data_IF_998544331080
#
_entry.id   IF_998544331080
#
_cell.length_a   1.000
_cell.length_b   1.000
_cell.length_c   1.000
_cell.angle_alpha   90.00
_cell.angle_beta   90.00
_cell.angle_gamma   90.00
#
_symmetry.space_group_name_H-M   'P 1'
#
loop_
_entity.id
_entity.type
_entity.pdbx_description
1 polymer ?
#
# COMPACT_ATOMS: atom_id res chain seq x y z
N UNK A 1 -19.57 -10.85 45.07
CA UNK A 1 -18.40 -9.74 44.79
C UNK A 1 -17.62 -9.97 42.86
N UNK A 2 -18.42 -10.30 42.25
CA UNK A 2 -18.06 -10.75 41.14
C UNK A 2 -16.98 -9.16 39.82
N UNK A 3 -16.17 -9.53 39.47
CA UNK A 3 -15.01 -8.45 38.94
C UNK A 3 -15.41 -9.01 38.06
N UNK A 4 -16.18 -7.92 37.28
CA UNK A 4 -16.44 -8.05 35.55
C UNK A 4 -15.34 -7.80 35.06
N UNK A 5 -14.26 -8.63 34.38
CA UNK A 5 -13.84 -8.45 33.48
C UNK A 5 -13.88 -7.28 31.98
N UNK A 6 -13.89 -6.32 32.02
CA UNK A 6 -14.34 -5.26 30.60
C UNK A 6 -12.91 -5.88 29.67
N UNK A 7 -13.31 -6.83 28.90
CA UNK A 7 -12.37 -7.18 27.44
C UNK A 7 -12.55 -5.87 27.14
N UNK A 8 -11.70 -4.72 27.39
CA UNK A 8 -11.72 -3.77 25.82
C UNK A 8 -11.55 -4.66 25.17
N UNK A 9 -12.65 -4.40 23.91
CA UNK A 9 -12.62 -5.16 22.62
C UNK A 9 -11.85 -3.77 21.55
N UNK A 10 -10.55 -4.55 21.09
CA UNK A 10 -9.88 -4.04 20.11
C UNK A 10 -10.43 -3.33 19.36
N UNK A 11 -10.10 -2.04 19.23
CA UNK A 11 -11.13 -0.97 18.29
C UNK A 11 -10.82 -1.69 16.91
N UNK A 12 -12.13 -1.53 16.22
CA UNK A 12 -12.45 -2.13 14.91
C UNK A 12 -11.86 -1.30 13.66
N UNK A 13 -10.39 -2.33 13.47
CA UNK A 13 -9.57 -1.79 12.65
C UNK A 13 -9.41 -2.04 10.90
N UNK A 14 -10.73 -2.70 10.51
CA UNK A 14 -10.89 -3.17 9.37
C UNK A 14 -11.00 -2.01 8.29
N UNK A 15 -11.48 -0.59 8.90
CA UNK A 15 -11.31 0.96 8.16
C UNK A 15 -10.40 1.26 7.96
N UNK A 16 -9.23 0.92 8.78
CA UNK A 16 -8.27 1.86 8.08
C UNK A 16 -7.26 0.64 7.10
N UNK A 17 -7.19 -0.36 7.22
CA UNK A 17 -6.83 -1.67 6.37
C UNK A 17 -7.27 -0.79 4.85
N UNK A 18 -8.81 -0.98 4.97
CA UNK A 18 -9.97 -0.83 3.65
C UNK A 18 -9.37 0.50 3.51
N UNK A 19 -9.34 1.56 4.29
CA UNK A 19 -9.00 2.72 3.70
C UNK A 19 -7.55 3.19 2.92
N UNK A 20 -6.44 2.68 3.52
CA UNK A 20 -5.19 2.43 3.12
C UNK A 20 -4.85 1.61 1.36
N UNK A 21 -5.99 0.30 1.55
CA UNK A 21 -6.44 -0.38 -0.18
C UNK A 21 -7.02 0.35 -0.83
N UNK A 22 -7.43 1.48 -0.34
CA UNK A 22 -8.39 2.12 -1.68
C UNK A 22 -7.21 3.82 -2.13
N UNK A 23 -6.74 4.38 -1.00
CA UNK A 23 -6.00 4.74 -1.12
C UNK A 23 -4.68 4.73 -3.00
N UNK A 24 -4.02 3.88 -2.03
CA UNK A 24 -2.95 3.02 -3.05
C UNK A 24 -3.37 2.66 -4.04
N UNK A 25 -4.60 1.91 -4.38
CA UNK A 25 -5.42 1.39 -5.46
C UNK A 25 -5.48 2.95 -6.39
N UNK A 26 -6.08 3.62 -5.75
CA UNK A 26 -6.36 5.02 -6.54
C UNK A 26 -5.06 5.98 -7.08
N UNK A 27 -3.98 5.82 -6.06
CA UNK A 27 -2.65 5.87 -6.55
C UNK A 27 -1.84 5.13 -7.82
N UNK A 28 -2.84 4.54 -8.38
CA UNK A 28 -2.48 3.40 -9.33
C UNK A 28 -1.43 2.44 -9.12
N UNK A 29 -0.98 2.00 -7.79
CA UNK A 29 -0.76 0.72 -7.22
C UNK A 29 -1.31 -0.30 -7.46
N UNK A 30 -0.87 -1.42 -7.52
CA UNK A 30 -1.18 -2.89 -7.72
C UNK A 30 -1.72 -2.92 -6.34
N UNK A 31 -2.56 -3.99 -5.69
CA UNK A 31 -2.60 -4.88 -4.92
C UNK A 31 -2.27 -6.37 -5.12
N UNK A 32 -1.15 -6.74 -4.34
CA UNK A 32 -0.46 -8.06 -4.17
C UNK A 32 -1.93 -8.52 -3.76
N UNK A 33 -2.03 -10.22 -4.09
CA UNK A 33 -2.64 -10.87 -3.80
C UNK A 33 -1.88 -11.95 -2.40
N UNK A 34 -2.70 -11.59 -1.49
CA UNK A 34 -2.19 -12.22 -0.25
C UNK A 34 -2.36 -14.00 0.22
N UNK A 35 -3.08 -14.84 -1.04
CA UNK A 35 -3.17 -15.84 -0.73
C UNK A 35 -2.11 -16.43 -1.51
N UNK A 36 -1.30 -16.06 -2.10
CA UNK A 36 0.41 -16.99 -3.19
C UNK A 36 1.34 -15.53 -3.00
N UNK A 37 1.96 -15.39 -1.79
CA UNK A 37 3.21 -14.64 -1.14
C UNK A 37 4.43 -15.01 -2.08
N UNK A 38 4.26 -15.74 -3.11
CA UNK A 38 5.04 -16.75 -3.97
C UNK A 38 4.98 -15.99 -5.52
N UNK A 39 3.60 -15.51 -5.88
CA UNK A 39 3.02 -14.99 -6.83
C UNK A 39 3.09 -13.63 -6.46
N UNK A 40 2.93 -12.96 -5.24
CA UNK A 40 2.50 -11.69 -5.39
C UNK A 40 3.42 -10.85 -5.74
N UNK A 41 2.96 -10.03 -6.37
CA UNK A 41 3.58 -8.16 -6.97
C UNK A 41 2.18 -7.00 -6.46
N UNK A 42 3.07 -6.32 -6.32
CA UNK A 42 2.09 -5.22 -6.06
C UNK A 42 2.19 -4.53 -4.23
N UNK A 43 1.32 -3.81 -3.78
CA UNK A 43 1.66 -3.50 -2.12
C UNK A 43 0.76 -4.67 -1.99
N UNK A 44 1.20 -5.25 -0.61
CA UNK A 44 0.14 -5.86 0.45
C UNK A 44 0.09 -4.65 1.70
N UNK A 45 -1.36 -5.34 2.09
CA UNK A 45 -1.50 -4.69 3.19
C UNK A 45 -2.19 -5.55 4.07
N UNK A 46 -1.55 -5.38 5.27
CA UNK A 46 -1.58 -6.49 6.43
C UNK A 46 -1.94 -5.50 8.03
N UNK A 47 -3.53 -6.10 8.63
CA UNK A 47 -3.75 -6.11 9.72
C UNK A 47 -2.29 -6.53 10.72
N UNK A 48 -1.79 -5.78 11.50
CA UNK A 48 -0.72 -6.26 12.40
C UNK A 48 -1.20 -5.87 14.16
N UNK A 49 -2.62 -5.45 14.22
CA UNK A 49 -3.10 -5.56 15.38
C UNK A 49 -2.94 -4.16 15.66
N UNK A 50 -1.90 -2.85 16.21
CA UNK A 50 -2.24 -1.98 16.64
C UNK A 50 -1.44 -0.88 15.02
N UNK A 51 -1.01 -1.56 13.79
CA UNK A 51 -1.07 -0.63 12.94
C UNK A 51 -1.39 -1.46 11.97
N UNK A 52 -1.37 -1.35 10.44
CA UNK A 52 -1.42 -1.97 9.31
C UNK A 52 -0.08 -2.08 8.42
N UNK A 53 0.25 -2.72 8.45
CA UNK A 53 1.45 -3.25 7.78
C UNK A 53 1.46 -2.96 5.77
N UNK A 54 2.59 -2.05 5.76
CA UNK A 54 1.96 -2.04 4.08
C UNK A 54 3.88 -2.17 3.64
N UNK A 55 3.98 -3.19 2.48
CA UNK A 55 4.65 -3.80 1.71
C UNK A 55 4.55 -3.72 0.50
N UNK A 56 6.11 -3.57 -0.23
CA UNK A 56 5.96 -3.90 -1.70
C UNK A 56 6.47 -5.14 -1.76
N UNK A 57 5.85 -6.15 -2.78
CA UNK A 57 6.13 -6.97 -3.62
C UNK A 57 7.01 -6.88 -5.15
N UNK A 58 8.16 -7.22 -5.04
CA UNK A 58 8.67 -7.33 -6.56
C UNK A 58 8.40 -8.28 -7.16
N UNK A 59 7.85 -8.36 -8.52
CA UNK A 59 7.46 -9.45 -9.28
C UNK A 59 8.14 -10.78 -9.22
N UNK A 60 7.59 -11.71 -9.43
CA UNK A 60 8.26 -13.21 -9.53
C UNK A 60 9.53 -13.37 -10.38
N UNK A 61 9.13 -12.77 -11.56
CA UNK A 61 10.52 -12.66 -12.11
C UNK A 61 11.43 -12.70 -12.05
N UNK A 62 11.18 -11.07 -11.68
CA UNK A 62 12.27 -10.34 -11.24
C UNK A 62 13.48 -10.89 -10.14
N UNK A 63 12.52 -11.57 -9.28
CA UNK A 63 12.87 -12.37 -7.69
C UNK A 63 13.98 -13.34 -8.33
N UNK A 64 13.51 -14.40 -9.34
CA UNK A 64 13.63 -15.30 -9.93
C UNK A 64 15.37 -14.92 -10.48
N UNK A 65 14.94 -13.90 -11.20
CA UNK A 65 16.64 -13.55 -11.80
C UNK A 65 17.08 -12.91 -11.13
N UNK A 66 17.43 -12.86 -9.95
CA UNK A 66 18.06 -12.35 -8.86
C UNK A 66 18.66 -13.15 -8.24
N UNK A 67 17.81 -14.44 -7.90
CA UNK A 67 18.04 -15.47 -7.36
C UNK A 67 19.18 -16.28 -8.10
N UNK A 68 18.58 -16.28 -9.22
CA UNK A 68 19.76 -17.09 -10.27
C UNK A 68 21.17 -16.61 -10.47
N UNK A 69 21.11 -15.05 -10.80
CA UNK A 69 22.41 -14.04 -10.79
C UNK A 69 23.03 -14.77 -9.35
N UNK A 70 22.56 -14.62 -7.83
CA UNK A 70 22.99 -15.51 -6.68
C UNK A 70 23.87 -16.58 -6.70
N UNK A 71 23.19 -17.89 -7.33
CA UNK A 71 23.12 -19.25 -7.74
C UNK A 71 24.52 -18.85 -8.46
N UNK A 72 24.50 -18.47 -9.37
CA UNK A 72 25.83 -18.66 -10.50
C UNK A 72 26.93 -17.83 -9.94
N UNK A 73 26.88 -17.21 -8.62
CA UNK A 73 28.00 -16.73 -8.05
C UNK A 73 28.18 -15.01 -8.67
N UNK A 74 27.47 -14.80 -9.17
CA UNK A 74 27.42 -13.41 -9.69
C UNK A 74 25.94 -12.10 -8.44
N UNK A 75 27.20 -12.04 -7.06
CA UNK A 75 26.60 -11.44 -6.29
C UNK A 75 26.62 -9.79 -6.95
N UNK A 76 25.41 -8.74 -6.83
CA UNK A 76 25.08 -7.72 -7.53
C UNK A 76 25.39 -7.62 -8.64
N UNK A 77 24.34 -8.75 -9.61
CA UNK A 77 23.90 -8.67 -10.60
C UNK A 77 23.15 -7.85 -11.27
N UNK A 78 22.88 -7.52 -12.55
CA UNK A 78 21.42 -6.62 -12.93
C UNK A 78 20.33 -6.76 -12.68
N UNK A 79 19.88 -7.91 -11.91
CA UNK A 79 18.66 -8.53 -11.93
C UNK A 79 18.35 -8.04 -10.08
N UNK A 80 19.50 -8.28 -9.60
CA UNK A 80 19.35 -8.17 -8.02
C UNK A 80 19.55 -6.73 -7.60
N UNK A 81 20.50 -5.75 -8.98
CA UNK A 81 20.65 -3.89 -8.41
C UNK A 81 19.29 -3.91 -8.86
N UNK A 82 18.48 -4.29 -9.52
CA UNK A 82 17.16 -3.93 -10.32
C UNK A 82 16.02 -4.08 -8.88
N UNK A 83 16.09 -5.35 -8.93
CA UNK A 83 15.14 -5.75 -7.52
C UNK A 83 15.50 -4.78 -6.44
N UNK A 84 17.01 -4.50 -5.51
CA UNK A 84 16.95 -3.91 -4.78
C UNK A 84 16.67 -2.06 -4.81
N UNK A 85 16.80 -1.73 -6.30
CA UNK A 85 16.74 -0.04 -6.36
C UNK A 85 14.87 -0.21 -6.75
N UNK A 86 14.45 -1.02 -7.24
CA UNK A 86 12.89 -1.31 -7.08
C UNK A 86 12.28 -1.00 -5.36
N UNK A 87 12.83 -2.27 -4.61
CA UNK A 87 12.70 -1.87 -3.26
C UNK A 87 12.88 -0.50 -3.07
N UNK A 88 14.16 -0.03 -2.39
CA UNK A 88 14.18 1.19 -1.61
C UNK A 88 13.14 2.32 -2.43
N UNK A 89 13.20 2.44 -3.73
CA UNK A 89 12.07 3.91 -4.33
C UNK A 89 10.76 3.67 -4.15
N UNK A 90 10.51 1.91 -4.25
CA UNK A 90 8.95 2.22 -3.93
C UNK A 90 8.32 2.39 -2.54
N UNK A 91 9.33 1.79 -1.55
CA UNK A 91 9.49 1.87 -0.39
C UNK A 91 9.29 3.37 0.32
N UNK A 92 10.33 4.19 -0.61
CA UNK A 92 9.87 5.40 -0.05
C UNK A 92 9.20 6.08 -0.82
N UNK A 93 8.46 6.05 -2.18
CA UNK A 93 7.14 6.49 -2.71
C UNK A 93 6.36 5.90 -1.62
N UNK A 94 5.71 4.77 -0.96
CA UNK A 94 4.66 4.61 0.28
C UNK A 94 5.00 5.04 1.04
N UNK A 95 6.21 5.65 1.83
CA UNK A 95 6.59 5.98 2.98
C UNK A 95 6.00 8.32 2.33
N UNK A 96 6.22 8.30 1.11
CA UNK A 96 5.51 9.57 0.82
C UNK A 96 4.35 9.62 1.02
N UNK A 97 3.69 8.83 0.28
CA UNK A 97 2.27 9.08 -0.43
C UNK A 97 1.23 9.07 1.37
N UNK A 98 1.61 8.06 2.09
CA UNK A 98 1.00 7.98 2.99
C UNK A 98 1.14 8.87 4.22
N UNK A 99 2.25 9.49 4.70
CA UNK A 99 3.00 10.50 5.37
C UNK A 99 2.30 11.74 4.74
N UNK A 100 2.36 12.11 3.44
CA UNK A 100 1.58 13.23 2.69
C UNK A 100 -0.21 13.50 3.13
N UNK A 101 -1.02 11.81 3.25
CA UNK A 101 -2.07 12.13 3.31
C UNK A 101 -2.23 12.12 4.68
N UNK A 102 -1.54 11.90 5.71
CA UNK A 102 -1.60 12.61 7.31
C UNK A 102 -1.31 11.06 8.24
N UNK A 103 -1.13 10.23 7.55
CA UNK A 103 -1.10 8.78 8.46
C UNK A 103 1.01 9.03 8.98
N UNK A 104 0.90 8.22 10.39
CA UNK A 104 1.65 8.16 11.15
C UNK A 104 2.56 6.93 10.05
N UNK A 105 3.43 6.97 9.71
CA UNK A 105 4.22 5.96 8.83
C UNK A 105 6.07 5.60 9.82
N UNK A 106 5.80 4.59 10.20
CA UNK A 106 7.04 4.13 10.14
C UNK A 106 7.70 3.16 9.52
N UNK A 107 9.25 2.99 9.37
CA UNK A 107 9.72 2.02 8.84
C UNK A 107 9.66 0.83 9.90
N UNK A 108 9.94 -0.39 9.69
CA UNK A 108 9.77 -1.76 10.32
C UNK A 108 11.21 -1.79 10.55
N UNK A 109 11.36 -2.24 12.11
CA UNK A 109 12.86 -2.25 12.51
C UNK A 109 13.77 -3.41 11.28
N UNK A 110 15.31 -3.08 11.85
CA UNK A 110 16.15 -3.39 10.89
C UNK A 110 16.09 -5.30 10.99
N UNK A 111 16.13 -5.59 9.35
CA UNK A 111 15.78 -7.46 9.45
C UNK A 111 13.83 -7.38 8.61
N UNK A 112 13.40 -6.48 8.47
CA UNK A 112 12.30 -6.39 7.59
C UNK A 112 11.74 -5.41 5.97
N UNK A 113 12.99 -5.57 5.42
CA UNK A 113 13.60 -4.54 4.42
C UNK A 113 12.11 -3.87 3.61
N UNK A 114 11.78 -2.74 3.25
CA UNK A 114 10.40 -2.76 3.11
C UNK A 114 9.26 -2.86 2.95
N UNK A 115 8.93 -3.03 4.51
CA UNK A 115 7.93 -2.74 5.26
C UNK A 115 7.83 -2.02 6.30
N UNK A 116 6.49 -0.87 6.09
CA UNK A 116 5.83 -0.02 6.75
C UNK A 116 4.86 -0.13 7.36
N UNK A 117 5.29 0.28 9.08
CA UNK A 117 4.23 0.40 9.99
C UNK A 117 3.36 1.45 9.70
N UNK A 118 2.35 1.51 9.37
CA UNK A 118 1.20 2.82 9.45
C UNK A 118 -0.12 3.10 10.31
N UNK A 119 -0.11 4.06 10.98
CA UNK A 119 -1.07 4.00 12.25
C UNK A 119 -2.13 5.23 11.75
N UNK A 120 -3.13 5.48 12.14
CA UNK A 120 -4.47 6.84 11.88
C UNK A 120 -3.59 8.13 12.42
N UNK A 121 -3.36 8.98 11.81
CA UNK A 121 -2.76 10.16 12.09
C UNK A 121 -3.44 11.03 13.02
N UNK A 122 -3.18 12.33 13.95
CA UNK A 122 -3.65 12.83 14.52
C UNK A 122 -4.91 13.54 13.83
N UNK A 123 -4.56 14.13 12.72
CA UNK A 123 -5.44 14.96 11.77
C UNK A 123 -6.57 14.62 11.01
N UNK A 124 -6.61 13.40 10.04
CA UNK A 124 -7.52 12.73 9.60
C UNK A 124 -8.19 11.67 10.30
N UNK A 125 -9.80 11.76 10.40
CA UNK A 125 -10.22 11.06 11.18
C UNK A 125 -10.89 10.06 9.82
N UNK A 126 -10.71 8.37 10.10
CA UNK A 126 -10.58 7.56 8.78
C UNK A 126 -12.05 8.38 7.99
N UNK A 127 -12.90 8.45 8.40
CA UNK A 127 -14.44 8.89 8.15
C UNK A 127 -14.47 10.03 6.69
N UNK A 128 -13.47 11.10 7.20
CA UNK A 128 -12.79 12.20 6.36
C UNK A 128 -12.00 11.82 4.99
N UNK A 129 -11.51 11.26 5.27
CA UNK A 129 -10.20 10.40 4.36
C UNK A 129 -11.00 10.08 3.36
N UNK A 130 -11.33 8.99 3.73
CA UNK A 130 -12.95 7.95 2.72
C UNK A 130 -13.63 8.91 2.01
N UNK A 131 -14.27 9.78 2.58
CA UNK A 131 -14.84 11.03 2.21
C UNK A 131 -14.41 11.78 0.80
N UNK A 132 -12.91 12.22 1.26
CA UNK A 132 -12.04 12.70 0.42
C UNK A 132 -11.62 12.42 -1.08
N UNK A 133 -11.23 10.80 -0.93
CA UNK A 133 -10.87 9.76 -1.77
C UNK A 133 -12.54 9.77 -2.79
N UNK A 134 -13.53 9.38 -2.08
CA UNK A 134 -14.55 9.30 -3.13
C UNK A 134 -14.62 10.37 -3.62
N UNK A 135 -14.95 11.80 -2.86
CA UNK A 135 -14.78 13.02 -4.06
C UNK A 135 -14.02 12.70 -5.08
N UNK A 136 -12.60 12.84 -5.14
CA UNK A 136 -11.65 13.02 -5.95
C UNK A 136 -11.95 12.23 -6.91
N UNK A 137 -12.36 10.79 -6.39
CA UNK A 137 -12.50 9.74 -7.73
C UNK A 137 -13.57 10.16 -8.47
N UNK A 138 -15.15 10.73 -7.73
CA UNK A 138 -15.98 11.11 -8.65
C UNK A 138 -15.78 11.89 -9.68
N UNK A 139 -14.76 12.99 -8.88
CA UNK A 139 -14.48 14.28 -10.26
C UNK A 139 -13.57 13.68 -11.14
N UNK A 140 -13.11 12.93 -11.13
CA UNK A 140 -12.02 12.18 -12.00
C UNK A 140 -12.79 11.65 -13.15
N UNK A 141 -14.01 10.37 -12.47
CA UNK A 141 -15.03 9.90 -13.55
C UNK A 141 -15.90 10.91 -14.11
N UNK A 142 -16.12 12.19 -12.97
CA UNK A 142 -16.91 13.27 -13.77
C UNK A 142 -16.73 14.00 -15.27
N UNK A 143 -15.15 14.17 -15.05
CA UNK A 143 -14.75 15.11 -15.78
C UNK A 143 -14.37 13.64 -17.80
N UNK A 144 -14.63 12.36 -17.44
CA UNK A 144 -15.07 11.65 -18.38
C UNK A 144 -15.46 11.74 -19.75
N UNK A 145 -16.91 12.14 -18.60
CA UNK A 145 -18.09 11.97 -19.13
C UNK A 145 -18.60 13.31 -20.12
N UNK A 146 -17.97 14.29 -20.07
CA UNK A 146 -18.14 15.64 -20.09
C UNK A 146 -17.52 15.98 -22.00
N UNK A 147 -16.77 14.48 -22.13
CA UNK A 147 -15.86 15.07 -23.64
C UNK A 147 -16.41 14.67 -25.17
N UNK A 148 -17.72 13.96 -24.86
CA UNK A 148 -18.37 13.10 -26.36
C UNK A 148 -19.25 13.55 -26.84
N UNK A 149 -19.99 15.14 -26.21
CA UNK A 149 -21.25 15.69 -26.85
C UNK A 149 -20.80 17.36 -28.08
N UNK A 150 -19.86 17.08 -28.67
CA UNK A 150 -19.94 18.02 -30.05
C UNK A 150 -19.97 17.44 -31.02
N UNK A 151 -20.91 16.93 -31.53
CA UNK A 151 -21.23 16.38 -32.96
C UNK A 151 -21.58 17.64 -33.25
N UNK A 152 -21.31 17.33 -34.76
CA UNK A 152 -21.33 18.37 -35.92
C UNK A 152 -23.19 18.66 -36.51
N UNK A 153 -23.83 19.09 -36.40
CA UNK A 153 -24.96 19.47 -37.19
C UNK A 153 -25.11 20.04 -38.00
N UNK A 154 -25.81 19.28 -39.44
CA UNK A 154 -25.89 19.91 -40.50
C UNK A 154 -25.68 21.00 -40.94
#
# INVERSE_FOLDING_TARGET
>A
MTSGHHRLQPPNRGPLRLEIRTLLAAAGLPEADNDDRYRAHGVLVTDRGESVGVEWFVSRSLRGAAADEQLRGWPMGTADRAQEAARRHLHAALFGILTEVGYLVEADPPGTPGALSVRAGRVATPATLAADIRRILADLHGVADSSDESGPSP
#
